data_IF_649872296122
#
_entry.id   IF_649872296122
#
_cell.length_a   1.000
_cell.length_b   1.000
_cell.length_c   1.000
_cell.angle_alpha   90.00
_cell.angle_beta   90.00
_cell.angle_gamma   90.00
#
_symmetry.space_group_name_H-M   'P 1'
#
loop_
_entity.id
_entity.type
_entity.pdbx_description
1 polymer ?
#
# COMPACT_ATOMS: atom_id res chain seq x y z
N UNK A 1 57.60 57.88 38.33
CA UNK A 1 58.50 57.22 37.45
C UNK A 1 57.79 55.50 37.01
N UNK A 2 57.26 55.61 35.64
CA UNK A 2 57.02 54.73 35.07
C UNK A 2 57.90 53.98 34.07
N UNK A 3 58.41 53.52 34.30
CA UNK A 3 59.33 52.85 33.48
C UNK A 3 59.47 51.60 32.30
N UNK A 4 58.27 52.51 31.08
CA UNK A 4 57.86 51.72 29.82
C UNK A 4 59.38 51.21 29.00
N UNK A 5 59.13 49.82 29.89
CA UNK A 5 60.18 48.85 29.28
C UNK A 5 60.67 48.71 28.01
N UNK A 6 61.26 49.64 27.04
CA UNK A 6 61.79 49.39 26.05
C UNK A 6 62.01 48.33 25.26
N UNK A 7 62.13 47.27 25.86
CA UNK A 7 62.78 45.62 25.05
C UNK A 7 62.10 44.91 25.97
N UNK A 8 60.91 44.50 24.91
CA UNK A 8 60.70 42.90 25.56
C UNK A 8 61.42 41.67 24.82
N UNK A 9 61.18 40.64 26.17
CA UNK A 9 61.90 39.12 25.28
C UNK A 9 60.80 38.26 24.43
N UNK A 10 61.31 38.02 23.01
CA UNK A 10 60.80 37.68 22.36
C UNK A 10 59.95 36.71 22.31
N UNK A 11 59.96 35.32 23.86
CA UNK A 11 59.26 34.84 24.49
C UNK A 11 57.81 35.60 25.19
N UNK A 12 58.43 36.65 26.09
CA UNK A 12 56.97 37.56 26.77
C UNK A 12 55.79 37.61 25.32
N UNK A 13 56.52 38.14 24.09
CA UNK A 13 55.71 38.65 23.29
C UNK A 13 54.67 37.24 22.16
N UNK A 14 55.76 36.03 22.57
CA UNK A 14 54.81 35.31 21.51
C UNK A 14 53.57 34.07 22.61
N UNK A 15 53.84 34.28 24.04
CA UNK A 15 53.37 33.95 25.16
C UNK A 15 52.36 34.72 25.18
N UNK A 16 52.38 36.37 24.80
CA UNK A 16 50.84 37.16 24.52
C UNK A 16 50.35 37.33 23.32
N UNK A 17 50.81 36.91 22.18
CA UNK A 17 50.85 36.34 21.33
C UNK A 17 49.48 35.00 21.06
N UNK A 18 49.83 34.07 22.00
CA UNK A 18 49.40 32.82 22.06
C UNK A 18 48.25 33.23 22.87
N UNK A 19 48.35 33.68 24.04
CA UNK A 19 46.61 34.44 25.13
C UNK A 19 46.32 35.40 24.60
N UNK A 20 46.39 35.80 23.26
CA UNK A 20 45.75 36.87 22.78
C UNK A 20 44.84 35.76 21.62
N UNK A 21 45.12 34.96 21.25
CA UNK A 21 45.06 33.88 20.12
C UNK A 21 43.73 32.86 21.07
N UNK A 22 44.16 32.82 22.47
CA UNK A 22 43.01 31.61 22.55
C UNK A 22 42.21 32.72 23.37
N UNK A 23 42.29 33.96 23.56
CA UNK A 23 40.87 34.81 24.06
C UNK A 23 40.21 34.68 22.66
N UNK A 24 40.35 35.87 21.76
CA UNK A 24 40.34 35.55 20.58
C UNK A 24 39.40 34.00 20.20
N UNK A 25 40.03 32.64 20.26
CA UNK A 25 39.52 31.22 19.95
C UNK A 25 38.16 31.44 20.85
N UNK A 26 37.98 31.48 22.39
CA UNK A 26 37.15 31.48 23.76
C UNK A 26 36.23 32.16 23.09
N UNK A 27 36.48 34.12 22.73
CA UNK A 27 35.21 34.84 22.47
C UNK A 27 34.51 33.70 21.04
N UNK A 28 35.31 33.82 20.25
CA UNK A 28 34.14 32.96 18.77
C UNK A 28 33.86 31.75 19.32
N UNK A 29 33.89 30.97 20.24
CA UNK A 29 33.19 29.97 20.20
C UNK A 29 32.16 29.76 21.41
N UNK A 30 32.35 31.19 22.24
CA UNK A 30 30.69 31.64 23.42
C UNK A 30 30.01 31.94 22.37
N UNK A 31 30.20 33.33 21.34
CA UNK A 31 29.68 33.95 20.15
C UNK A 31 28.56 32.30 19.59
N UNK A 32 29.62 31.37 18.99
CA UNK A 32 28.83 30.34 18.73
C UNK A 32 27.79 29.52 19.44
N UNK A 33 28.14 29.38 20.68
CA UNK A 33 27.21 28.63 21.66
C UNK A 33 25.98 29.74 21.61
N UNK A 34 26.29 30.99 21.91
CA UNK A 34 25.17 31.66 22.39
C UNK A 34 24.14 32.10 20.91
N UNK A 35 24.53 31.84 19.78
CA UNK A 35 23.76 32.14 18.48
C UNK A 35 23.08 30.89 18.43
N UNK A 36 23.80 29.31 18.57
CA UNK A 36 22.93 28.16 18.79
C UNK A 36 21.76 27.89 20.16
N UNK A 37 22.30 28.70 21.12
CA UNK A 37 20.96 28.83 22.22
C UNK A 37 20.05 30.00 21.53
N UNK A 38 19.87 30.80 21.36
CA UNK A 38 19.20 32.26 20.81
C UNK A 38 18.13 31.50 19.42
N UNK A 39 19.00 30.61 18.54
CA UNK A 39 18.18 29.99 17.63
C UNK A 39 17.36 28.92 18.32
N UNK A 40 17.72 28.09 19.24
CA UNK A 40 17.00 27.30 20.07
C UNK A 40 15.67 27.82 20.23
N UNK A 41 15.90 28.36 20.93
CA UNK A 41 15.00 29.39 22.01
C UNK A 41 13.68 30.30 21.26
N UNK A 42 14.14 30.39 19.71
CA UNK A 42 13.49 30.73 18.90
C UNK A 42 12.81 29.52 18.36
N UNK A 43 13.34 28.62 17.66
CA UNK A 43 12.27 27.70 17.24
C UNK A 43 11.31 26.64 18.27
N UNK A 44 11.76 27.29 19.59
CA UNK A 44 10.85 26.55 20.53
C UNK A 44 9.75 27.76 20.63
N UNK A 45 10.01 28.75 20.79
CA UNK A 45 8.78 29.56 20.84
C UNK A 45 8.16 29.55 20.03
N UNK A 46 8.19 29.10 18.80
CA UNK A 46 7.74 28.97 17.67
C UNK A 46 6.86 28.02 17.43
N UNK A 47 7.26 27.41 18.04
CA UNK A 47 6.49 25.90 18.03
C UNK A 47 5.59 25.88 19.40
N UNK A 48 5.33 26.29 20.42
CA UNK A 48 4.78 26.78 21.06
C UNK A 48 3.45 27.15 20.88
N UNK A 49 4.28 28.44 19.39
CA UNK A 49 2.80 29.60 18.94
C UNK A 49 1.96 28.94 17.99
N UNK A 50 2.81 27.49 17.27
CA UNK A 50 2.03 26.86 16.56
C UNK A 50 0.84 25.98 17.03
N UNK A 51 1.69 25.16 18.32
CA UNK A 51 0.92 24.16 18.97
C UNK A 51 -0.41 24.78 19.57
N UNK A 52 -0.34 26.01 20.03
CA UNK A 52 -1.71 26.65 20.31
C UNK A 52 -2.46 27.70 19.41
N UNK A 53 -2.14 27.53 18.46
CA UNK A 53 -2.93 27.99 17.72
C UNK A 53 -3.61 27.01 16.79
N UNK A 54 -3.07 25.44 16.55
CA UNK A 54 -3.67 24.10 16.47
C UNK A 54 -4.74 23.41 17.43
N UNK A 55 -4.34 24.09 18.65
CA UNK A 55 -4.88 23.19 20.19
C UNK A 55 -6.26 24.52 19.74
N UNK A 56 -6.39 25.96 19.33
CA UNK A 56 -7.70 26.52 19.29
C UNK A 56 -7.97 26.40 18.49
N UNK A 57 -7.53 25.87 16.93
CA UNK A 57 -8.49 25.74 15.80
C UNK A 57 -9.45 24.41 15.94
N UNK A 58 -8.51 23.60 16.73
CA UNK A 58 -9.43 22.10 17.03
C UNK A 58 -10.32 22.12 18.41
N UNK A 59 -10.37 22.82 19.23
CA UNK A 59 -11.01 23.57 20.37
C UNK A 59 -12.33 24.22 19.50
N UNK A 60 -12.63 24.80 18.18
CA UNK A 60 -13.38 25.36 17.74
C UNK A 60 -14.16 24.75 16.84
N UNK A 61 -13.06 23.84 16.00
CA UNK A 61 -13.95 22.53 15.38
C UNK A 61 -14.50 22.13 16.15
N UNK A 62 -14.22 21.45 17.17
CA UNK A 62 -15.29 20.92 18.15
C UNK A 62 -16.40 21.13 18.18
N UNK A 63 -16.59 22.41 18.93
CA UNK A 63 -17.64 23.39 19.23
C UNK A 63 -18.68 23.87 17.98
N UNK A 64 -17.97 24.20 17.16
CA UNK A 64 -18.72 24.74 15.57
C UNK A 64 -19.43 22.80 15.11
N UNK A 65 -19.04 21.80 15.49
CA UNK A 65 -19.34 20.43 15.04
C UNK A 65 -20.50 20.02 16.22
N UNK A 66 -20.37 20.56 17.41
CA UNK A 66 -21.02 20.73 18.02
C UNK A 66 -22.92 21.30 18.16
N UNK A 67 -22.14 22.27 17.74
CA UNK A 67 -23.09 23.39 17.26
C UNK A 67 -24.38 22.79 16.06
N UNK A 68 -23.31 22.58 14.70
CA UNK A 68 -24.17 22.08 13.98
C UNK A 68 -24.95 20.82 14.20
N UNK A 69 -24.30 20.08 15.09
CA UNK A 69 -25.32 18.50 15.31
C UNK A 69 -26.54 18.79 16.18
N UNK A 70 -26.10 19.93 17.10
CA UNK A 70 -27.70 20.05 18.07
C UNK A 70 -28.58 21.20 17.05
N UNK A 71 -28.13 21.60 16.18
CA UNK A 71 -29.09 22.30 15.02
C UNK A 71 -29.95 21.41 14.23
N UNK A 72 -29.11 20.57 14.08
CA UNK A 72 -29.56 19.32 12.91
C UNK A 72 -30.59 17.96 13.59
N UNK A 73 -30.43 17.60 14.71
CA UNK A 73 -31.16 17.31 15.72
C UNK A 73 -32.07 18.19 16.14
N UNK A 74 -32.32 19.91 16.45
CA UNK A 74 -33.55 20.14 16.30
C UNK A 74 -34.47 20.36 15.07
N UNK A 75 -33.29 20.66 14.13
CA UNK A 75 -34.18 20.25 12.83
C UNK A 75 -35.26 19.28 12.39
N UNK A 76 -34.81 17.98 12.59
CA UNK A 76 -34.86 16.88 13.01
C UNK A 76 -36.11 16.52 13.66
N UNK A 77 -35.93 16.57 14.98
CA UNK A 77 -37.46 17.10 15.69
C UNK A 77 -38.49 17.71 15.32
N UNK A 78 -38.41 19.19 15.13
CA UNK A 78 -39.02 20.01 14.23
C UNK A 78 -39.75 19.25 13.27
N UNK A 79 -39.01 18.99 12.50
CA UNK A 79 -40.01 17.73 11.72
C UNK A 79 -40.58 16.54 11.75
N UNK A 80 -40.06 15.65 12.81
CA UNK A 80 -40.86 14.74 13.28
C UNK A 80 -42.16 14.99 14.21
N UNK A 81 -41.89 16.34 14.82
CA UNK A 81 -43.27 17.08 15.61
C UNK A 81 -44.10 17.26 14.71
N UNK A 82 -43.46 17.95 13.54
CA UNK A 82 -45.00 18.09 12.09
C UNK A 82 -44.54 17.08 11.59
N UNK A 83 -44.73 16.06 11.61
CA UNK A 83 -45.25 14.59 11.07
C UNK A 83 -46.31 13.62 11.97
N UNK A 84 -46.31 14.18 13.29
CA UNK A 84 -46.87 13.61 14.55
C UNK A 84 -45.75 12.02 14.90
N UNK A 85 -44.72 12.11 14.55
CA UNK A 85 -43.92 11.14 15.25
C UNK A 85 -43.05 11.64 16.72
N UNK A 86 -42.42 10.88 17.71
CA UNK A 86 -41.76 10.97 18.66
C UNK A 86 -40.24 11.26 18.57
N UNK A 87 -40.47 12.64 19.40
CA UNK A 87 -38.95 13.49 19.33
C UNK A 87 -37.62 12.14 19.64
N UNK A 88 -36.60 12.75 18.88
CA UNK A 88 -35.51 11.91 19.11
C UNK A 88 -35.06 12.12 20.41
N UNK A 89 -34.88 11.42 21.14
CA UNK A 89 -33.74 11.73 22.73
C UNK A 89 -32.64 11.82 22.13
N UNK A 90 -31.76 12.62 22.86
CA UNK A 90 -30.53 12.95 22.71
C UNK A 90 -29.52 12.21 23.45
N UNK A 91 -29.00 11.16 22.33
CA UNK A 91 -27.49 10.51 22.31
C UNK A 91 -26.67 11.10 23.40
N UNK A 92 -26.56 10.53 24.75
CA UNK A 92 -25.78 11.25 25.62
C UNK A 92 -24.29 10.56 25.10
N UNK A 93 -23.32 11.11 24.94
CA UNK A 93 -21.86 10.09 24.69
C UNK A 93 -21.34 9.54 26.56
N UNK A 94 -22.07 8.46 26.92
CA UNK A 94 -21.43 7.88 28.27
C UNK A 94 -22.59 7.26 28.93
N UNK A 95 -23.80 6.47 27.90
CA UNK A 95 -24.80 5.54 28.71
C UNK A 95 -24.09 4.25 28.60
N UNK A 96 -23.63 3.65 29.64
CA UNK A 96 -23.21 1.95 29.81
C UNK A 96 -24.44 1.36 30.28
N UNK A 97 -25.06 1.68 29.61
CA UNK A 97 -26.57 0.53 29.31
C UNK A 97 -27.60 0.86 28.20
N UNK A 98 -26.86 0.94 26.79
CA UNK A 98 -27.63 1.16 25.69
C UNK A 98 -28.53 -0.06 25.32
N UNK A 99 -29.92 -0.03 25.31
CA UNK A 99 -30.49 -1.44 25.12
C UNK A 99 -30.06 -1.86 23.52
N UNK A 100 -30.15 -2.90 23.51
CA UNK A 100 -30.23 -3.85 22.19
C UNK A 100 -30.66 -3.13 20.94
N UNK A 101 -29.92 -2.88 19.91
CA UNK A 101 -29.73 -1.83 18.67
C UNK A 101 -31.27 -2.93 18.24
N UNK A 102 -32.56 -2.31 17.25
CA UNK A 102 -32.99 -3.03 16.47
C UNK A 102 -32.36 -3.61 15.53
N UNK A 103 -32.51 -4.91 15.47
CA UNK A 103 -31.96 -6.13 15.01
C UNK A 103 -30.87 -6.67 15.19
N UNK A 104 -30.70 -6.54 16.83
CA UNK A 104 -29.64 -7.48 17.48
C UNK A 104 -30.07 -8.60 18.02
N UNK A 105 -30.38 -9.91 17.93
CA UNK A 105 -30.98 -10.75 18.64
C UNK A 105 -30.25 -11.07 19.79
N UNK A 106 -31.14 -11.25 21.19
CA UNK A 106 -30.82 -11.33 22.67
C UNK A 106 -29.93 -12.60 22.60
N UNK A 107 -29.02 -12.73 22.44
CA UNK A 107 -28.65 -14.65 23.25
C UNK A 107 -28.53 -14.16 24.76
N UNK A 108 -29.89 -15.65 25.22
CA UNK A 108 -29.60 -15.99 26.77
C UNK A 108 -28.19 -15.94 27.16
N UNK A 109 -28.08 -15.39 28.36
CA UNK A 109 -26.61 -15.14 29.32
C UNK A 109 -26.12 -16.55 29.40
N UNK A 110 -26.54 -17.96 29.70
CA UNK A 110 -26.01 -19.39 29.81
C UNK A 110 -25.53 -19.51 28.60
N UNK A 111 -26.09 -19.78 27.24
CA UNK A 111 -25.88 -19.77 25.95
C UNK A 111 -24.41 -19.34 25.60
N UNK A 112 -24.85 -17.88 25.67
CA UNK A 112 -23.55 -16.89 25.65
C UNK A 112 -22.32 -17.06 26.34
N UNK A 113 -22.27 -17.42 26.99
CA UNK A 113 -21.37 -17.97 28.06
C UNK A 113 -20.59 -19.63 27.58
N UNK A 114 -21.33 -19.94 27.39
CA UNK A 114 -21.10 -21.53 26.54
C UNK A 114 -20.23 -21.09 25.47
N UNK A 115 -20.64 -19.96 24.62
CA UNK A 115 -19.56 -20.11 22.79
C UNK A 115 -19.22 -19.17 23.29
N UNK A 116 -18.84 -18.49 24.29
CA UNK A 116 -17.60 -17.57 24.44
C UNK A 116 -16.56 -18.99 25.32
N UNK A 117 -16.76 -19.67 25.89
CA UNK A 117 -15.71 -21.01 26.07
C UNK A 117 -15.42 -21.70 25.11
N UNK A 118 -16.31 -22.14 23.91
CA UNK A 118 -16.21 -22.66 22.91
C UNK A 118 -15.42 -21.86 22.24
N UNK A 119 -14.82 -20.91 21.80
CA UNK A 119 -13.95 -19.63 21.26
C UNK A 119 -12.71 -19.77 22.10
N UNK A 120 -12.20 -20.34 23.20
CA UNK A 120 -11.49 -20.37 23.94
C UNK A 120 -11.17 -19.11 25.03
N UNK A 121 -12.49 -18.14 25.07
CA UNK A 121 -12.36 -16.93 25.85
C UNK A 121 -12.98 -16.63 27.04
N UNK A 122 -12.82 -16.01 28.07
CA UNK A 122 -13.06 -15.51 28.98
C UNK A 122 -14.94 -15.76 29.10
N UNK A 123 -14.80 -16.50 29.80
CA UNK A 123 -17.19 -16.53 30.08
C UNK A 123 -17.36 -14.99 30.46
N UNK A 124 -16.77 -14.85 31.33
CA UNK A 124 -17.23 -13.34 32.04
C UNK A 124 -15.79 -12.38 32.02
N UNK A 125 -15.54 -10.93 32.21
CA UNK A 125 -14.64 -10.24 32.13
C UNK A 125 -15.50 -9.40 33.71
N UNK A 126 -14.38 -9.00 34.33
CA UNK A 126 -14.73 -8.48 35.63
C UNK A 126 -15.58 -6.80 35.09
N UNK A 127 -16.90 -6.73 35.99
CA UNK A 127 -17.04 -5.50 35.48
C UNK A 127 -18.26 -5.41 34.47
N UNK A 128 -18.33 -6.75 33.30
CA UNK A 128 -18.87 -6.69 32.37
C UNK A 128 -20.61 -6.83 32.59
N UNK A 129 -21.19 -5.91 31.93
CA UNK A 129 -22.56 -6.45 31.69
C UNK A 129 -23.09 -7.22 30.95
N UNK A 130 -24.12 -8.10 30.77
CA UNK A 130 -24.74 -8.88 29.87
C UNK A 130 -24.69 -8.44 27.89
N UNK A 131 -25.49 -7.30 28.11
CA UNK A 131 -25.01 -6.51 26.60
C UNK A 131 -23.45 -6.31 26.19
N UNK A 132 -22.41 -5.87 27.22
CA UNK A 132 -21.38 -6.07 27.12
C UNK A 132 -20.67 -6.88 26.70
N UNK A 133 -21.05 -7.96 26.95
CA UNK A 133 -20.70 -9.66 27.03
C UNK A 133 -21.18 -10.55 25.23
N UNK A 134 -22.42 -9.87 25.15
CA UNK A 134 -23.29 -10.24 23.84
C UNK A 134 -22.22 -9.19 22.58
N UNK A 135 -22.34 -8.38 22.74
CA UNK A 135 -21.33 -7.36 22.09
C UNK A 135 -19.54 -7.75 21.49
N UNK A 136 -19.02 -8.38 22.75
CA UNK A 136 -18.35 -9.22 22.85
C UNK A 136 -18.05 -10.24 22.05
N UNK A 137 -18.76 -10.59 22.20
CA UNK A 137 -19.14 -12.44 21.35
C UNK A 137 -19.44 -12.07 19.61
N UNK A 138 -20.15 -10.87 19.48
CA UNK A 138 -20.93 -10.35 18.26
C UNK A 138 -19.51 -10.27 17.39
N UNK A 139 -18.50 -9.08 18.44
CA UNK A 139 -17.20 -8.92 17.93
C UNK A 139 -16.25 -9.80 17.30
N UNK A 140 -16.03 -10.62 18.52
CA UNK A 140 -15.62 -12.16 18.57
C UNK A 140 -15.36 -12.73 17.10
N UNK A 141 -16.86 -13.17 17.08
CA UNK A 141 -17.38 -13.80 15.57
C UNK A 141 -17.42 -12.97 14.63
N UNK A 142 -17.44 -11.99 14.27
CA UNK A 142 -17.07 -11.44 13.34
C UNK A 142 -15.97 -11.04 13.02
N UNK A 143 -14.83 -10.56 14.07
CA UNK A 143 -13.45 -11.33 13.55
C UNK A 143 -13.12 -12.30 13.01
N UNK A 144 -13.68 -13.72 13.78
CA UNK A 144 -13.71 -15.23 13.78
C UNK A 144 -13.89 -15.49 11.62
N UNK A 145 -15.30 -14.65 11.52
CA UNK A 145 -15.90 -14.48 9.84
C UNK A 145 -15.43 -13.84 9.14
N UNK A 146 -14.53 -12.37 9.76
CA UNK A 146 -13.68 -12.26 8.95
C UNK A 146 -12.52 -12.58 8.07
N UNK A 147 -12.81 -12.81 6.84
CA UNK A 147 -11.79 -13.37 5.95
C UNK A 147 -10.18 -13.00 6.30
N UNK A 148 -9.89 -13.51 6.82
CA UNK A 148 -7.95 -13.80 7.16
C UNK A 148 -7.05 -13.18 6.06
N UNK A 149 -6.59 -12.16 5.84
CA UNK A 149 -5.59 -12.23 4.97
C UNK A 149 -4.29 -12.75 4.91
N UNK A 150 -3.94 -13.12 3.49
CA UNK A 150 -2.77 -13.91 3.57
C UNK A 150 -1.75 -13.09 4.07
N UNK A 151 -0.56 -13.83 4.71
CA UNK A 151 0.93 -13.27 4.82
C UNK A 151 2.00 -13.13 3.96
N UNK A 152 1.46 -13.07 2.69
CA UNK A 152 2.46 -12.86 1.27
C UNK A 152 2.58 -11.69 1.64
N UNK A 153 3.54 -11.11 -0.07
CA UNK A 153 4.29 -10.13 -0.29
C UNK A 153 2.68 -9.19 -0.44
N UNK A 154 1.67 -9.39 -1.21
CA UNK A 154 0.84 -8.89 -1.14
C UNK A 154 -1.02 -9.58 -0.46
N UNK A 155 -0.99 -8.99 0.38
CA UNK A 155 -2.51 -9.26 0.87
C UNK A 155 -3.46 -9.59 0.40
N UNK A 156 -4.38 -10.84 0.27
CA UNK A 156 -5.14 -11.07 -0.31
C UNK A 156 -6.33 -12.02 0.64
N UNK A 157 -7.56 -12.16 0.46
CA UNK A 157 -8.16 -12.92 0.89
C UNK A 157 -8.78 -13.89 0.33
N UNK A 158 -8.25 -14.02 -1.06
CA UNK A 158 -7.89 -15.49 -1.86
C UNK A 158 -7.45 -16.37 -0.90
N UNK A 159 -7.62 -17.08 -0.65
CA UNK A 159 -7.28 -19.23 -0.21
C UNK A 159 -5.86 -19.11 -1.04
N UNK A 160 -5.09 -19.10 -0.90
CA UNK A 160 -3.76 -19.51 -1.76
C UNK A 160 -4.00 -21.32 -1.89
N UNK A 161 -2.86 -22.00 -2.82
CA UNK A 161 -3.41 -23.19 -3.10
C UNK A 161 -1.97 -23.42 -3.11
N UNK A 162 -1.78 -24.47 -2.70
CA UNK A 162 -0.37 -25.51 -1.95
C UNK A 162 0.33 -25.66 -3.33
N UNK A 163 1.62 -25.70 -3.35
CA UNK A 163 2.87 -25.85 -4.58
C UNK A 163 2.51 -26.72 -5.34
N UNK A 164 1.73 -27.99 -5.08
CA UNK A 164 1.56 -29.36 -5.54
C UNK A 164 0.52 -28.78 -6.69
N UNK A 165 -0.42 -28.00 -6.30
CA UNK A 165 -1.81 -27.95 -6.94
C UNK A 165 -1.65 -26.79 -7.45
N UNK A 166 -0.51 -25.91 -7.70
CA UNK A 166 -0.40 -24.73 -8.38
C UNK A 166 -0.03 -24.69 -9.82
N UNK A 167 -0.13 -25.48 -10.28
CA UNK A 167 -0.30 -26.01 -11.87
C UNK A 167 -0.93 -25.41 -12.42
N UNK A 168 -1.03 -24.53 -13.31
CA UNK A 168 -2.27 -24.18 -14.42
C UNK A 168 -2.20 -25.25 -15.50
N UNK A 169 -3.45 -25.33 -15.99
CA UNK A 169 -3.64 -25.74 -16.99
C UNK A 169 -3.24 -24.92 -18.16
N UNK A 170 -2.96 -25.95 -19.53
CA UNK A 170 -2.52 -24.85 -20.58
C UNK A 170 -3.58 -24.58 -21.34
N UNK A 171 -5.14 -24.96 -21.28
CA UNK A 171 -5.85 -23.87 -21.87
C UNK A 171 -6.47 -23.20 -20.60
N UNK A 172 -7.61 -22.62 -20.78
CA UNK A 172 -8.25 -21.68 -19.53
C UNK A 172 -9.92 -23.00 -19.85
N UNK A 173 -10.16 -23.75 -18.33
CA UNK A 173 -11.26 -24.26 -18.30
C UNK A 173 -12.39 -23.69 -18.81
N UNK A 174 -13.74 -24.05 -18.96
CA UNK A 174 -14.94 -23.39 -19.49
C UNK A 174 -15.87 -23.60 -18.29
N UNK A 175 -15.71 -24.43 -17.42
CA UNK A 175 -16.43 -24.44 -16.14
C UNK A 175 -15.97 -23.24 -15.33
N UNK A 176 -17.05 -22.84 -14.78
CA UNK A 176 -17.12 -21.74 -13.83
C UNK A 176 -16.09 -22.08 -12.15
N UNK A 177 -16.48 -22.78 -11.81
CA UNK A 177 -15.99 -23.55 -10.63
C UNK A 177 -14.17 -23.77 -10.86
N UNK A 178 -13.97 -24.54 -12.04
CA UNK A 178 -12.36 -24.44 -12.34
C UNK A 178 -12.09 -23.50 -12.69
N UNK A 179 -12.79 -22.13 -13.46
CA UNK A 179 -12.19 -20.66 -13.76
C UNK A 179 -11.55 -20.02 -12.49
N UNK A 180 -12.42 -20.52 -11.34
CA UNK A 180 -12.45 -19.86 -9.88
C UNK A 180 -11.03 -20.74 -9.16
N UNK A 181 -10.88 -21.55 -9.87
CA UNK A 181 -9.92 -22.63 -8.81
C UNK A 181 -8.24 -22.42 -10.02
N UNK A 182 -8.43 -21.66 -11.16
CA UNK A 182 -7.22 -21.28 -12.09
C UNK A 182 -7.16 -19.51 -11.44
N UNK A 183 -7.59 -18.84 -10.91
CA UNK A 183 -7.71 -17.44 -10.42
C UNK A 183 -6.92 -18.13 -8.87
N UNK A 184 -7.25 -18.85 -8.35
CA UNK A 184 -6.15 -18.98 -6.99
C UNK A 184 -5.13 -19.72 -7.58
N UNK A 185 -4.50 -20.54 -8.42
CA UNK A 185 -3.71 -20.85 -8.79
C UNK A 185 -2.86 -19.36 -9.43
N UNK A 186 -2.94 -19.13 -10.61
CA UNK A 186 -2.37 -18.05 -10.99
C UNK A 186 -2.18 -16.94 -9.59
N UNK A 187 -2.62 -16.22 -8.87
CA UNK A 187 -2.41 -15.72 -7.71
C UNK A 187 -1.21 -16.15 -6.54
N UNK A 188 -1.46 -17.73 -6.11
CA UNK A 188 -0.77 -18.22 -5.36
C UNK A 188 1.07 -18.35 -6.64
N UNK A 189 1.13 -18.91 -7.59
CA UNK A 189 2.35 -18.51 -8.50
C UNK A 189 2.89 -16.81 -8.44
N UNK A 190 1.80 -16.02 -8.52
CA UNK A 190 3.32 -14.90 -8.04
C UNK A 190 3.35 -14.48 -7.00
N UNK A 191 2.58 -15.10 -6.03
CA UNK A 191 2.97 -15.07 -4.65
C UNK A 191 3.98 -16.03 -3.98
N UNK A 192 4.03 -16.88 -4.77
CA UNK A 192 5.57 -17.68 -4.41
C UNK A 192 6.71 -16.64 -5.21
N UNK A 193 6.57 -16.55 -6.37
CA UNK A 193 7.22 -15.78 -7.27
C UNK A 193 8.12 -14.30 -6.32
N UNK A 194 7.19 -13.55 -5.66
CA UNK A 194 7.35 -12.85 -5.29
C UNK A 194 8.11 -12.98 -4.13
N UNK A 195 7.81 -14.04 -3.34
CA UNK A 195 8.23 -14.43 -2.13
C UNK A 195 9.35 -15.11 -2.02
N UNK A 196 10.30 -15.47 -2.78
CA UNK A 196 11.31 -15.97 -3.78
C UNK A 196 12.44 -14.69 -4.01
N UNK A 197 11.68 -13.91 -4.70
CA UNK A 197 12.38 -12.37 -4.85
C UNK A 197 12.77 -11.64 -3.69
N UNK A 198 11.91 -11.89 -2.77
CA UNK A 198 12.35 -10.86 -1.41
C UNK A 198 13.03 -11.69 -0.68
N UNK A 199 12.76 -13.47 -0.38
CA UNK A 199 13.79 -14.11 -0.02
C UNK A 199 15.48 -13.87 -0.64
N UNK A 200 15.58 -13.94 -2.05
CA UNK A 200 16.73 -14.00 -2.59
C UNK A 200 17.25 -12.10 -2.73
N UNK A 201 16.35 -11.27 -2.26
CA UNK A 201 16.83 -9.83 -1.87
C UNK A 201 17.27 -10.09 -0.77
N UNK A 202 17.04 -10.53 0.54
CA UNK A 202 17.40 -10.88 2.00
C UNK A 202 18.34 -11.42 2.62
N UNK A 203 18.82 -12.62 1.52
CA UNK A 203 19.93 -13.02 1.39
C UNK A 203 21.11 -12.65 1.29
N UNK A 204 21.06 -11.18 0.29
CA UNK A 204 22.24 -10.47 0.20
C UNK A 204 23.09 -10.01 0.91
N UNK A 205 24.55 -9.58 0.92
CA UNK A 205 25.10 -9.29 1.89
C UNK A 205 25.04 -7.59 1.97
N UNK A 206 24.87 -6.98 2.95
CA UNK A 206 24.63 -6.07 3.73
C UNK A 206 25.26 -5.04 2.58
N UNK A 207 26.74 -4.96 2.40
CA UNK A 207 27.58 -4.47 1.79
C UNK A 207 26.71 -4.50 -0.05
N UNK A 208 26.26 -5.48 -0.63
CA UNK A 208 25.48 -5.38 -1.79
C UNK A 208 24.16 -4.54 -1.48
N UNK A 209 23.56 -4.96 -0.17
CA UNK A 209 21.91 -4.21 0.03
C UNK A 209 21.75 -3.06 -0.02
N UNK A 210 23.35 -2.09 0.50
CA UNK A 210 23.25 -0.61 0.26
C UNK A 210 24.34 0.01 -0.92
N UNK A 211 24.89 -0.19 -1.57
CA UNK A 211 25.05 -0.74 -2.90
C UNK A 211 23.70 0.12 -4.00
N UNK A 212 24.09 0.64 -4.86
CA UNK A 212 23.54 1.17 -5.95
C UNK A 212 22.36 0.69 -6.30
N UNK A 213 23.68 -0.85 -7.00
CA UNK A 213 22.95 -1.67 -7.66
C UNK A 213 21.64 -2.63 -6.67
N UNK A 214 22.00 -3.06 -5.60
CA UNK A 214 21.38 -3.32 -4.20
C UNK A 214 19.79 -2.76 -4.41
N UNK A 215 20.21 -1.40 -3.90
CA UNK A 215 18.92 -0.71 -3.94
C UNK A 215 18.04 -0.70 -5.25
N UNK A 216 18.70 -0.54 -6.21
CA UNK A 216 17.89 -0.46 -7.46
C UNK A 216 17.28 -1.87 -7.72
N UNK A 217 17.26 -2.68 -7.70
CA UNK A 217 17.07 -4.45 -7.40
C UNK A 217 16.23 -4.55 -5.93
N UNK A 218 15.92 -3.75 -4.93
CA UNK A 218 14.67 -3.46 -4.12
C UNK A 218 14.03 -2.74 -4.47
N UNK A 219 14.09 -1.63 -5.26
CA UNK A 219 13.23 -0.88 -5.40
C UNK A 219 12.14 -1.82 -6.76
N UNK A 220 13.06 -2.25 -7.86
CA UNK A 220 12.73 -2.93 -9.06
C UNK A 220 11.78 -3.96 -8.12
N UNK A 221 12.01 -4.75 -6.89
CA UNK A 221 11.19 -5.60 -6.04
C UNK A 221 9.53 -5.02 -6.19
N UNK A 222 9.87 -3.45 -5.24
CA UNK A 222 8.76 -3.04 -4.62
C UNK A 222 7.89 -2.57 -6.14
N UNK A 223 8.56 -2.24 -7.43
CA UNK A 223 7.48 -1.72 -8.36
C UNK A 223 6.93 -3.08 -8.66
N UNK A 224 7.35 -4.10 -8.91
CA UNK A 224 6.75 -5.45 -9.72
C UNK A 224 5.65 -5.78 -8.27
N UNK A 225 6.02 -5.78 -7.01
CA UNK A 225 4.89 -6.05 -5.86
C UNK A 225 3.76 -5.37 -6.03
N UNK A 226 3.85 -3.40 -6.17
CA UNK A 226 2.88 -2.90 -6.19
C UNK A 226 2.06 -2.79 -7.61
N UNK A 227 2.66 -3.44 -8.62
CA UNK A 227 1.84 -3.28 -10.01
C UNK A 227 1.11 -4.32 -10.25
N UNK A 228 1.73 -5.55 -9.32
CA UNK A 228 0.75 -6.77 -9.40
C UNK A 228 -0.55 -7.02 -8.38
N UNK A 229 -0.44 -5.78 -7.53
CA UNK A 229 -1.52 -5.55 -6.10
C UNK A 229 -3.10 -5.35 -7.43
N UNK A 230 -3.36 -4.81 -8.28
CA UNK A 230 -4.52 -4.68 -9.23
C UNK A 230 -4.48 -6.12 -9.70
N UNK A 231 -3.57 -6.56 -10.17
CA UNK A 231 -4.05 -8.00 -10.66
C UNK A 231 -4.23 -8.78 -9.62
N UNK A 232 -4.49 -9.09 -8.23
CA UNK A 232 -4.73 -10.04 -6.98
C UNK A 232 -6.05 -9.63 -6.71
N UNK A 233 -6.44 -8.63 -6.92
CA UNK A 233 -7.95 -7.82 -6.30
C UNK A 233 -8.76 -7.89 -7.16
N UNK A 234 -8.21 -7.59 -8.60
CA UNK A 234 -8.96 -8.63 -9.87
C UNK A 234 -9.03 -9.92 -10.11
N UNK A 235 -8.71 -10.61 -9.15
CA UNK A 235 -8.68 -11.88 -8.97
C UNK A 235 -9.44 -12.44 -8.19
N UNK A 236 -9.55 -11.54 -6.90
CA UNK A 236 -10.17 -11.71 -5.50
C UNK A 236 -11.46 -11.66 -5.89
N UNK A 237 -12.01 -10.29 -6.46
CA UNK A 237 -13.05 -10.04 -7.27
C UNK A 237 -13.87 -10.67 -7.95
N UNK A 238 -12.73 -11.51 -8.68
CA UNK A 238 -13.42 -12.25 -10.10
C UNK A 238 -13.59 -11.18 -11.10
N UNK A 239 -13.61 -9.88 -11.09
CA UNK A 239 -13.66 -8.75 -12.14
C UNK A 239 -12.96 -8.79 -13.00
N UNK A 240 -11.70 -9.73 -13.12
CA UNK A 240 -10.53 -9.60 -14.27
C UNK A 240 -11.50 -10.13 -15.47
N UNK A 241 -11.37 -9.10 -16.69
CA UNK A 241 -12.06 -10.09 -17.70
C UNK A 241 -11.37 -11.25 -18.57
N UNK A 242 -12.29 -11.78 -18.97
CA UNK A 242 -11.76 -13.01 -19.69
C UNK A 242 -10.77 -13.45 -20.52
N UNK A 243 -10.68 -12.63 -21.43
CA UNK A 243 -9.56 -12.53 -22.48
C UNK A 243 -8.24 -12.08 -21.68
N UNK A 244 -8.24 -11.47 -20.38
CA UNK A 244 -7.07 -11.04 -20.06
C UNK A 244 -6.67 -12.48 -19.31
N UNK A 245 -7.71 -13.05 -18.51
CA UNK A 245 -7.52 -14.17 -17.56
C UNK A 245 -6.56 -15.47 -18.31
N UNK A 246 -7.38 -15.88 -19.83
CA UNK A 246 -6.65 -16.54 -20.52
C UNK A 246 -5.51 -16.31 -21.04
N UNK A 247 -5.05 -14.56 -21.75
CA UNK A 247 -3.76 -14.31 -21.47
C UNK A 247 -2.31 -14.63 -20.88
N UNK A 248 -2.90 -14.25 -19.42
CA UNK A 248 -1.89 -14.25 -18.00
C UNK A 248 -2.11 -16.26 -17.76
N UNK A 249 -3.21 -17.33 -17.62
CA UNK A 249 -2.96 -18.57 -17.51
C UNK A 249 -2.10 -18.39 -18.59
N UNK A 250 -1.95 -18.27 -19.70
CA UNK A 250 -0.98 -19.16 -20.74
C UNK A 250 0.63 -18.81 -20.51
N UNK A 251 0.97 -17.42 -20.16
CA UNK A 251 1.99 -16.90 -19.83
C UNK A 251 2.53 -17.73 -18.82
N UNK A 252 1.78 -17.48 -17.33
CA UNK A 252 2.17 -18.77 -16.45
C UNK A 252 2.39 -19.71 -16.44
N UNK A 253 1.26 -20.68 -17.54
CA UNK A 253 1.78 -21.94 -18.04
C UNK A 253 3.30 -22.11 -18.58
N UNK A 254 3.47 -20.99 -19.49
CA UNK A 254 4.82 -21.21 -20.05
C UNK A 254 5.75 -20.86 -19.51
N UNK A 255 5.34 -20.13 -18.17
CA UNK A 255 6.50 -19.82 -17.23
C UNK A 255 6.71 -21.11 -16.15
N UNK A 256 6.00 -21.57 -16.20
CA UNK A 256 5.84 -23.32 -14.99
C UNK A 256 6.56 -24.22 -15.85
N UNK A 257 6.72 -23.81 -17.08
CA UNK A 257 7.01 -25.00 -18.37
C UNK A 257 9.30 -24.48 -18.64
N UNK A 258 8.93 -23.30 -17.90
CA UNK A 258 10.31 -22.68 -18.23
C UNK A 258 10.66 -22.48 -19.98
N UNK A 259 9.40 -22.14 -20.52
CA UNK A 259 9.52 -21.63 -21.70
C UNK A 259 9.42 -20.02 -22.02
N UNK A 260 10.45 -19.42 -21.38
CA UNK A 260 10.54 -17.95 -21.13
C UNK A 260 11.07 -17.33 -22.21
N UNK A 261 11.24 -17.60 -23.86
CA UNK A 261 10.95 -17.11 -25.45
C UNK A 261 9.41 -17.24 -25.55
N UNK A 262 8.40 -18.33 -24.87
CA UNK A 262 7.35 -18.22 -25.80
C UNK A 262 6.34 -17.40 -24.40
N UNK A 263 6.55 -17.47 -23.40
CA UNK A 263 5.87 -16.69 -22.30
C UNK A 263 6.44 -15.00 -22.82
N UNK A 264 7.69 -14.69 -23.34
CA UNK A 264 7.81 -13.18 -23.53
C UNK A 264 6.91 -12.77 -24.57
N UNK A 265 6.86 -13.72 -26.12
CA UNK A 265 6.13 -13.74 -27.53
C UNK A 265 4.42 -13.54 -26.57
N UNK A 266 4.00 -14.46 -25.66
CA UNK A 266 2.63 -14.27 -25.22
C UNK A 266 2.28 -13.02 -24.57
N UNK A 267 3.52 -12.22 -23.78
CA UNK A 267 3.19 -11.55 -23.35
C UNK A 267 3.30 -10.01 -23.94
N UNK A 268 3.86 -10.17 -25.37
CA UNK A 268 4.10 -9.21 -26.02
C UNK A 268 2.80 -9.31 -27.21
N UNK A 269 2.35 -10.05 -27.47
CA UNK A 269 1.30 -9.92 -27.96
C UNK A 269 0.08 -9.68 -27.69
N UNK A 270 -0.07 -10.02 -25.81
CA UNK A 270 -1.41 -8.97 -24.51
C UNK A 270 -0.87 -8.03 -24.59
N UNK A 271 0.98 -7.55 -24.31
CA UNK A 271 1.14 -5.82 -24.36
C UNK A 271 1.10 -4.96 -25.06
N UNK A 272 0.99 -5.54 -26.56
CA UNK A 272 1.20 -4.86 -27.75
C UNK A 272 -0.41 -4.19 -28.80
N UNK A 273 -1.17 -5.72 -28.60
CA UNK A 273 -2.12 -6.12 -29.14
C UNK A 273 -1.71 -6.68 -30.56
N UNK A 274 -2.16 -7.59 -31.76
CA UNK A 274 -2.10 -7.82 -32.85
C UNK A 274 -1.87 -6.24 -33.74
N UNK A 275 -1.73 -5.26 -33.57
CA UNK A 275 -2.00 -3.74 -34.21
C UNK A 275 -0.91 -3.44 -34.70
N UNK A 276 -1.20 -3.30 -36.08
CA UNK A 276 0.56 -3.35 -36.87
C UNK A 276 1.57 -1.55 -36.22
N UNK A 277 0.45 -1.30 -35.77
CA UNK A 277 1.34 0.44 -34.60
C UNK A 277 1.35 0.71 -33.55
N UNK A 278 1.31 0.45 -32.87
CA UNK A 278 1.48 0.58 -31.26
C UNK A 278 1.28 1.52 -30.41
N UNK A 279 1.71 2.69 -30.65
CA UNK A 279 2.29 4.31 -30.47
C UNK A 279 1.41 4.92 -31.77
N UNK A 280 0.42 5.52 -31.46
CA UNK A 280 -0.78 6.36 -32.71
C UNK A 280 0.63 7.24 -32.66
N UNK A 281 0.62 6.74 -34.25
CA UNK A 281 2.10 8.02 -35.34
C UNK A 281 0.81 9.08 -35.77
N UNK A 282 1.26 10.14 -35.15
CA UNK A 282 0.27 11.09 -35.54
C UNK A 282 1.02 12.00 -36.42
N UNK A 283 0.42 12.49 -37.80
CA UNK A 283 0.98 13.20 -39.01
C UNK A 283 2.31 13.09 -39.16
N UNK A 284 3.38 12.23 -39.99
CA UNK A 284 4.15 12.02 -40.31
C UNK A 284 3.90 12.43 -42.08
N UNK A 285 4.03 13.96 -42.38
CA UNK A 285 3.88 14.15 -43.91
C UNK A 285 2.59 15.56 -43.88
N UNK A 286 3.09 16.57 -44.44
CA UNK A 286 2.25 18.34 -44.61
C UNK A 286 1.00 17.72 -45.70
N UNK A 287 0.48 16.55 -46.04
CA UNK A 287 -0.36 15.77 -46.52
C UNK A 287 -1.39 15.09 -46.06
N UNK A 288 -2.67 15.13 -46.02
CA UNK A 288 -3.09 14.48 -45.42
C UNK A 288 -4.40 13.32 -46.47
N UNK A 289 -3.93 12.21 -46.31
CA UNK A 289 -4.29 10.84 -47.24
C UNK A 289 -5.60 10.42 -46.66
N UNK A 290 -6.68 9.99 -46.91
CA UNK A 290 -7.88 9.08 -47.14
C UNK A 290 -7.84 7.82 -46.53
N UNK A 291 -6.40 7.00 -47.30
CA UNK A 291 -6.14 5.60 -46.47
C UNK A 291 -5.80 5.45 -44.34
N UNK A 292 -5.84 6.80 -44.15
CA UNK A 292 -5.21 6.87 -42.90
C UNK A 292 -6.65 6.64 -42.01
N UNK A 293 -7.86 7.13 -42.10
CA UNK A 293 -8.90 7.34 -41.35
C UNK A 293 -9.27 5.24 -41.39
N UNK A 294 -8.81 4.61 -42.56
CA UNK A 294 -9.15 3.37 -42.69
C UNK A 294 -8.90 2.45 -41.75
N UNK A 295 -7.85 2.67 -41.40
CA UNK A 295 -6.70 2.14 -40.22
C UNK A 295 -6.62 2.74 -39.13
N UNK A 296 -7.48 4.11 -38.60
CA UNK A 296 -7.89 4.19 -37.19
C UNK A 296 -9.31 3.86 -37.01
N UNK A 297 -10.32 3.27 -37.89
CA UNK A 297 -11.41 2.40 -37.97
C UNK A 297 -10.97 1.15 -37.48
N UNK A 298 -10.21 0.20 -38.07
CA UNK A 298 -9.53 -1.24 -38.29
C UNK A 298 -9.06 -1.38 -36.46
N UNK A 299 -8.12 0.01 -36.29
CA UNK A 299 -7.83 -0.09 -34.80
C UNK A 299 -8.73 -0.52 -33.38
N UNK A 300 -9.75 0.38 -34.12
CA UNK A 300 -11.24 0.13 -32.86
C UNK A 300 -11.61 -0.77 -33.19
N UNK A 301 -11.77 -1.16 -34.29
CA UNK A 301 -12.91 -2.70 -34.65
C UNK A 301 -12.08 -4.03 -34.15
N UNK A 302 -10.51 -4.28 -33.91
CA UNK A 302 -10.34 -5.30 -33.29
C UNK A 302 -9.92 -5.78 -31.71
N UNK A 303 -10.97 -4.78 -30.72
CA UNK A 303 -11.32 -4.37 -29.93
C UNK A 303 -9.49 -4.92 -28.76
N UNK A 304 -8.62 -4.83 -29.03
CA UNK A 304 -7.37 -5.04 -28.77
C UNK A 304 -6.50 -3.36 -27.89
N UNK A 305 -7.10 -2.42 -29.00
CA UNK A 305 -6.51 -1.35 -28.44
C UNK A 305 -6.94 -0.61 -27.24
N UNK A 306 -7.64 -0.95 -26.55
CA UNK A 306 -8.44 -1.16 -25.35
C UNK A 306 -7.62 -1.70 -24.20
N UNK A 307 -6.97 -2.41 -24.33
CA UNK A 307 -5.96 -3.32 -23.22
C UNK A 307 -4.63 -1.58 -22.58
N UNK A 308 -4.26 -1.48 -23.35
CA UNK A 308 -3.23 -0.72 -23.07
C UNK A 308 -3.76 0.89 -22.98
N UNK A 309 -5.04 1.26 -22.99
CA UNK A 309 -5.26 2.55 -22.68
C UNK A 309 -5.69 2.73 -21.29
N UNK A 310 -6.22 1.54 -20.61
CA UNK A 310 -6.20 1.34 -19.11
C UNK A 310 -4.83 1.33 -18.56
N UNK A 311 -4.22 2.02 -17.52
CA UNK A 311 -3.18 2.42 -16.60
C UNK A 311 -3.42 1.44 -16.07
N UNK A 312 -4.28 0.63 -15.48
CA UNK A 312 -4.51 -0.22 -14.17
C UNK A 312 -3.62 -1.72 -15.18
N UNK A 313 -4.23 -1.90 -15.88
CA UNK A 313 -3.76 -3.03 -16.88
C UNK A 313 -2.42 -2.99 -17.48
N UNK A 314 -1.85 -1.79 -17.55
CA UNK A 314 -0.66 -1.35 -17.82
C UNK A 314 0.16 -1.33 -16.83
N UNK A 315 -0.17 -1.45 -15.90
CA UNK A 315 0.72 -1.50 -14.86
C UNK A 315 0.93 -2.73 -14.22
N UNK A 316 -0.63 -3.74 -14.63
CA UNK A 316 -0.09 -5.78 -14.43
C UNK A 316 0.45 -6.09 -15.09
N UNK A 317 0.93 -5.72 -16.00
CA UNK A 317 1.45 -6.44 -17.15
C UNK A 317 2.43 -6.21 -17.08
N UNK A 318 3.30 -4.61 -16.87
CA UNK A 318 4.56 -4.77 -16.35
C UNK A 318 5.00 -5.33 -15.23
N UNK A 319 3.93 -5.90 -13.59
CA UNK A 319 4.33 -6.39 -13.11
C UNK A 319 4.61 -7.79 -13.21
N UNK A 320 3.75 -8.38 -13.87
CA UNK A 320 3.94 -9.59 -14.97
C UNK A 320 5.21 -10.19 -15.38
N UNK A 321 5.81 -8.67 -16.53
CA UNK A 321 6.99 -8.91 -17.39
C UNK A 321 8.08 -8.98 -16.39
N UNK A 322 7.89 -8.19 -15.11
CA UNK A 322 9.32 -8.00 -14.36
C UNK A 322 9.31 -9.35 -13.47
N UNK A 323 7.89 -10.33 -12.86
CA UNK A 323 7.91 -11.69 -12.53
C UNK A 323 8.75 -12.78 -13.41
N UNK A 324 8.42 -11.87 -14.66
CA UNK A 324 8.94 -13.24 -16.37
C UNK A 324 10.39 -13.13 -15.96
N UNK A 325 11.17 -12.19 -16.21
CA UNK A 325 12.72 -11.88 -15.55
C UNK A 325 12.49 -12.12 -14.70
N UNK A 326 12.51 -12.22 -13.34
CA UNK A 326 13.16 -12.97 -11.99
C UNK A 326 12.44 -14.13 -12.27
N UNK A 327 11.82 -15.07 -12.73
CA UNK A 327 11.68 -16.41 -12.59
C UNK A 327 12.38 -17.16 -13.72
N UNK A 328 13.08 -16.27 -14.84
CA UNK A 328 13.81 -17.28 -15.98
C UNK A 328 15.09 -16.80 -14.71
N UNK A 329 15.98 -15.99 -13.91
CA UNK A 329 16.97 -16.29 -12.95
C UNK A 329 17.01 -16.99 -12.44
N UNK A 330 15.56 -17.06 -11.46
CA UNK A 330 15.77 -18.16 -10.60
C UNK A 330 15.47 -19.39 -10.86
N UNK A 331 14.87 -19.84 -12.14
CA UNK A 331 14.26 -20.88 -12.41
C UNK A 331 15.01 -20.87 -14.13
N UNK A 332 15.96 -21.44 -14.18
CA UNK A 332 16.92 -21.64 -15.81
C UNK A 332 16.12 -22.25 -16.42
N UNK A 333 15.59 -22.32 -18.03
CA UNK A 333 15.30 -23.06 -18.61
C UNK A 333 16.48 -24.43 -19.27
N UNK A 334 16.02 -25.60 -19.25
CA UNK A 334 17.06 -26.61 -19.56
C UNK A 334 17.72 -26.28 -20.95
N UNK A 335 17.08 -25.70 -22.08
CA UNK A 335 17.37 -25.29 -23.33
C UNK A 335 17.53 -23.98 -22.84
N UNK A 336 19.17 -23.08 -23.61
CA UNK A 336 19.86 -22.23 -23.60
C UNK A 336 18.84 -21.16 -24.50
N UNK A 337 18.75 -21.95 -25.50
CA UNK A 337 17.74 -20.75 -26.16
C UNK A 337 16.63 -20.46 -25.93
N UNK A 338 15.93 -20.89 -24.87
CA UNK A 338 14.25 -20.27 -23.87
C UNK A 338 14.87 -19.07 -22.81
N UNK A 339 16.37 -18.49 -23.24
CA UNK A 339 16.54 -17.85 -22.54
C UNK A 339 15.75 -16.22 -22.99
N UNK A 340 14.84 -15.71 -22.61
CA UNK A 340 15.02 -14.23 -23.00
C UNK A 340 16.41 -13.48 -22.83
N UNK A 341 16.53 -12.89 -23.63
CA UNK A 341 17.56 -11.56 -23.77
C UNK A 341 16.99 -10.04 -24.65
#
# INVERSE_FOLDING_TARGET
MDQTKKYLKRSEVEAQRQADYLREQDELEKARVERLEKKRKRDEDEGDRTAAREAKKKRLAKESRKAAEEEAQTEENARRKRIGLPELERKADGDEGTPLKDGEEDVADDALRDKLKELDEPRVLFGESHIQRLRRYYKLTAKALAPTMTKGPIPTILQLVDEKDMKVPEALPEAAEAKSFVRRQIASYFDMVLSEWQFALSRRPTDVKESFSGKQAYHSFLQARDNLTPLVRKLETNTLPEVLLTAINDIVHLMQTKCYVKANDAYLRLSIGKAAWPIGVTMVGIHERSARERLHETEKADGQAHILADETTRKMLQGIKRCLSFAQTRWPPEDLGQLMG
#
